data_IF_183873027792
#
_entry.id   IF_183873027792
#
_cell.length_a   1.000
_cell.length_b   1.000
_cell.length_c   1.000
_cell.angle_alpha   90.00
_cell.angle_beta   90.00
_cell.angle_gamma   90.00
#
_symmetry.space_group_name_H-M   'P 1'
#
loop_
_entity.id
_entity.type
_entity.pdbx_description
1 polymer ?
#
# COMPACT_ATOMS: atom_id res chain seq x y z
N UNK A 1 -17.36 -2.39 -21.41
CA UNK A 1 -16.94 -2.61 -20.44
C UNK A 1 -15.36 -3.04 -20.62
N UNK A 2 -15.21 -3.67 -21.45
CA UNK A 2 -13.84 -4.17 -22.16
C UNK A 2 -12.83 -2.89 -22.74
N UNK A 3 -13.48 -1.60 -22.23
CA UNK A 3 -13.01 -0.33 -23.48
C UNK A 3 -12.07 0.66 -22.70
N UNK A 4 -11.82 0.17 -21.35
CA UNK A 4 -11.17 1.04 -20.37
C UNK A 4 -9.22 0.81 -20.26
N UNK A 5 -9.23 -0.81 -20.90
CA UNK A 5 -7.96 -0.94 -20.27
C UNK A 5 -7.74 -1.82 -18.66
N UNK A 6 -8.77 -2.27 -18.14
CA UNK A 6 -8.76 -2.63 -16.68
C UNK A 6 -8.05 -4.42 -17.19
N UNK A 7 -6.91 -4.46 -16.48
CA UNK A 7 -6.55 -6.03 -16.49
C UNK A 7 -7.85 -6.81 -15.20
N UNK A 8 -8.48 -7.53 -15.98
CA UNK A 8 -9.21 -8.37 -15.14
C UNK A 8 -8.82 -9.00 -13.40
N UNK A 9 -7.21 -9.34 -14.09
CA UNK A 9 -6.46 -9.64 -12.25
C UNK A 9 -6.38 -8.52 -11.59
N UNK A 10 -6.87 -7.33 -11.56
CA UNK A 10 -6.53 -5.84 -11.16
C UNK A 10 -7.41 -5.92 -10.80
N UNK A 11 -8.95 -5.84 -11.07
CA UNK A 11 -10.28 -6.10 -10.48
C UNK A 11 -10.45 -6.54 -9.65
N UNK A 12 -10.08 -8.24 -9.54
CA UNK A 12 -10.59 -8.98 -8.62
C UNK A 12 -9.11 -9.11 -7.30
N UNK A 13 -8.24 -8.68 -7.82
CA UNK A 13 -7.55 -8.01 -6.52
C UNK A 13 -8.04 -7.02 -5.87
N UNK A 14 -8.60 -5.72 -6.30
CA UNK A 14 -8.96 -4.67 -5.83
C UNK A 14 -10.34 -5.03 -4.98
N UNK A 15 -11.10 -6.09 -5.76
CA UNK A 15 -12.41 -6.83 -4.83
C UNK A 15 -11.83 -7.65 -3.73
N UNK A 16 -11.13 -8.62 -3.51
CA UNK A 16 -10.46 -9.55 -2.45
C UNK A 16 -9.98 -8.79 -1.23
N UNK A 17 -9.20 -7.46 -1.95
CA UNK A 17 -8.69 -5.95 -1.25
C UNK A 17 -9.78 -5.33 -0.28
N UNK A 18 -11.02 -5.46 -1.00
CA UNK A 18 -12.43 -4.59 -0.48
C UNK A 18 -12.71 -5.74 0.55
N UNK A 19 -12.92 -6.55 0.24
CA UNK A 19 -13.35 -7.73 1.42
C UNK A 19 -12.65 -7.78 2.29
N UNK A 20 -11.42 -7.27 2.82
CA UNK A 20 -10.17 -7.85 3.39
C UNK A 20 -10.57 -6.51 4.59
N UNK A 21 -10.88 -4.95 3.85
CA UNK A 21 -10.90 -3.76 4.26
C UNK A 21 -11.92 -4.11 5.42
N UNK A 22 -13.13 -4.39 5.08
CA UNK A 22 -14.49 -4.56 5.48
C UNK A 22 -14.04 -5.24 7.05
N UNK A 23 -13.03 -6.80 6.81
CA UNK A 23 -13.07 -7.51 8.07
C UNK A 23 -12.00 -6.34 9.13
N UNK A 24 -10.79 -5.76 8.88
CA UNK A 24 -10.01 -4.76 9.65
C UNK A 24 -10.14 -4.10 10.43
N UNK A 25 -11.70 -3.72 9.78
CA UNK A 25 -12.81 -2.61 10.49
C UNK A 25 -13.46 -2.86 12.22
N UNK A 26 -13.05 -4.51 11.79
CA UNK A 26 -14.00 -5.13 13.39
C UNK A 26 -13.52 -5.00 14.29
N UNK A 27 -12.35 -3.56 14.49
CA UNK A 27 -11.85 -2.88 16.02
C UNK A 27 -11.07 -3.98 16.37
N UNK A 28 -10.10 -4.42 16.18
CA UNK A 28 -8.80 -5.40 16.58
C UNK A 28 -7.86 -4.74 16.45
N UNK A 29 -7.26 -3.50 15.58
CA UNK A 29 -5.77 -3.50 15.22
C UNK A 29 -6.12 -1.61 16.63
N UNK A 30 -5.28 -2.01 17.61
CA UNK A 30 -4.98 -0.59 18.72
C UNK A 30 -4.16 0.36 17.79
N UNK A 31 -4.43 1.64 17.46
CA UNK A 31 -3.48 2.05 16.92
C UNK A 31 -2.30 2.22 17.72
N UNK A 32 -1.05 1.96 17.34
CA UNK A 32 -0.01 2.27 17.79
C UNK A 32 0.22 3.92 17.70
N UNK A 33 0.33 4.67 19.13
CA UNK A 33 0.77 5.89 19.41
C UNK A 33 2.25 6.09 19.16
N UNK A 34 2.68 5.58 18.17
CA UNK A 34 4.07 5.98 18.38
C UNK A 34 4.20 6.83 17.63
N UNK A 35 4.66 8.53 17.78
CA UNK A 35 4.59 9.49 16.97
C UNK A 35 6.69 9.44 16.85
N UNK A 36 6.36 8.99 15.65
CA UNK A 36 7.60 8.94 14.68
C UNK A 36 9.03 8.42 15.19
N UNK A 37 9.42 7.22 13.91
CA UNK A 37 11.04 7.63 13.74
C UNK A 37 11.64 6.26 14.63
N UNK A 38 10.18 4.67 14.55
CA UNK A 38 10.95 3.72 15.02
C UNK A 38 11.44 2.82 13.31
N UNK A 39 12.86 1.88 13.39
CA UNK A 39 12.99 1.56 12.34
C UNK A 39 12.19 0.02 12.12
N UNK A 40 11.22 -0.09 11.29
CA UNK A 40 10.48 -1.41 11.21
C UNK A 40 11.59 -2.34 10.91
N UNK A 41 11.34 -3.85 11.32
CA UNK A 41 11.98 -4.94 11.10
C UNK A 41 11.06 -5.73 10.66
N UNK A 42 11.10 -6.23 8.97
CA UNK A 42 10.33 -7.36 7.99
C UNK A 42 10.85 -8.64 8.67
N UNK A 43 9.68 -9.73 8.69
CA UNK A 43 10.11 -10.91 9.27
C UNK A 43 10.38 -11.57 7.83
N UNK A 44 10.90 -12.94 7.51
CA UNK A 44 11.07 -13.42 6.36
C UNK A 44 10.29 -13.54 5.52
N UNK A 45 8.88 -13.78 5.80
CA UNK A 45 7.59 -13.72 4.85
C UNK A 45 7.30 -12.36 4.36
N UNK A 46 7.68 -11.64 5.44
CA UNK A 46 7.27 -10.22 4.42
C UNK A 46 8.88 -10.21 3.28
N UNK A 47 9.44 -10.47 3.81
CA UNK A 47 10.65 -9.76 2.99
C UNK A 47 10.46 -10.75 1.58
N UNK A 48 9.74 -12.30 1.69
CA UNK A 48 9.74 -12.88 0.32
C UNK A 48 8.63 -12.56 -0.54
N UNK A 49 8.05 -11.70 0.10
CA UNK A 49 6.80 -10.99 -0.52
C UNK A 49 7.30 -9.33 -1.18
N UNK A 50 7.07 -8.64 -0.34
CA UNK A 50 7.66 -7.17 -0.18
C UNK A 50 9.38 -7.53 -0.68
N UNK A 51 9.72 -7.50 -1.64
CA UNK A 51 11.50 -7.16 -2.17
C UNK A 51 11.57 -5.98 -1.75
N UNK A 52 13.04 -5.59 -2.12
CA UNK A 52 13.70 -4.87 -1.54
C UNK A 52 13.09 -3.33 -2.18
N UNK A 53 12.86 -3.02 -2.98
CA UNK A 53 12.23 -1.86 -4.00
C UNK A 53 11.25 -1.88 -3.21
N UNK A 54 9.69 -2.63 -3.03
CA UNK A 54 8.82 -2.53 -2.14
C UNK A 54 8.97 -1.74 -0.95
N UNK A 55 9.64 -2.65 -0.26
CA UNK A 55 9.94 -2.18 1.01
C UNK A 55 10.74 -0.38 1.08
N UNK A 56 11.43 -0.37 0.36
CA UNK A 56 11.80 0.85 -0.01
C UNK A 56 11.09 2.64 -0.43
N UNK A 57 9.46 1.75 -0.98
CA UNK A 57 8.92 2.62 -1.35
C UNK A 57 8.19 2.95 -0.35
N UNK A 58 7.57 2.17 0.56
CA UNK A 58 6.30 1.97 1.67
C UNK A 58 8.03 3.16 3.10
N UNK A 59 8.92 2.98 2.68
CA UNK A 59 9.74 3.95 3.91
C UNK A 59 10.03 5.04 3.39
N UNK A 60 10.28 4.97 2.19
CA UNK A 60 9.98 6.61 1.71
C UNK A 60 8.70 7.61 1.64
N UNK A 61 7.64 6.64 1.62
CA UNK A 61 6.67 7.01 1.70
C UNK A 61 6.06 8.02 3.24
N UNK A 62 6.56 6.83 4.23
CA UNK A 62 6.49 6.85 5.62
C UNK A 62 7.53 8.19 6.36
N UNK A 63 8.32 8.37 5.29
CA UNK A 63 9.47 9.68 5.33
C UNK A 63 9.08 11.04 5.38
N UNK A 64 7.98 10.68 3.90
CA UNK A 64 7.55 12.38 3.49
C UNK A 64 6.69 12.28 4.43
N UNK A 65 6.07 11.45 5.16
CA UNK A 65 4.81 11.70 6.04
C UNK A 65 3.42 11.52 5.30
N UNK A 66 3.51 10.82 4.43
CA UNK A 66 2.55 10.31 3.27
C UNK A 66 1.84 9.43 4.07
N UNK A 67 2.52 8.42 4.88
CA UNK A 67 2.23 7.34 5.41
C UNK A 67 2.27 7.51 6.98
N UNK A 68 1.82 7.10 8.11
CA UNK A 68 2.54 7.09 9.24
C UNK A 68 2.09 5.60 9.17
N UNK A 69 2.66 5.36 10.56
CA UNK A 69 2.86 3.61 10.94
C UNK A 69 2.14 3.05 11.09
N UNK A 70 0.51 2.68 11.38
CA UNK A 70 -0.28 2.49 11.36
C UNK A 70 -0.86 2.14 9.98
N UNK A 71 -0.65 3.02 9.06
CA UNK A 71 -1.05 2.88 7.91
C UNK A 71 -0.50 1.91 7.02
N UNK A 72 1.01 2.26 6.62
CA UNK A 72 2.10 1.47 6.40
C UNK A 72 1.43 -0.03 7.59
N UNK A 73 1.40 -0.25 8.44
CA UNK A 73 0.89 -1.63 9.42
C UNK A 73 -0.38 -2.22 8.09
N UNK A 74 -1.24 -1.47 7.98
CA UNK A 74 -2.88 -1.66 7.58
C UNK A 74 -2.09 -2.18 5.88
N UNK A 75 -1.50 -1.51 5.35
CA UNK A 75 -0.68 -1.44 3.89
C UNK A 75 0.05 -3.34 4.33
N UNK A 76 0.67 -3.10 5.14
CA UNK A 76 1.45 -4.83 4.84
C UNK A 76 0.40 -5.89 5.18
N UNK A 77 -0.42 -5.74 6.19
CA UNK A 77 -1.08 -6.54 6.70
C UNK A 77 -2.07 -7.37 5.22
N UNK A 78 -2.77 -5.90 4.63
CA UNK A 78 -3.20 -6.83 3.01
C UNK A 78 -2.88 -7.06 2.07
N UNK A 79 -1.24 -6.66 2.13
CA UNK A 79 -0.55 -7.18 0.87
C UNK A 79 -0.37 -8.83 1.54
N UNK A 80 -0.41 -9.23 3.09
CA UNK A 80 -0.01 -10.66 3.13
C UNK A 80 -1.08 -11.44 3.01
N UNK A 81 -2.42 -10.89 2.76
CA UNK A 81 -3.34 -11.50 2.73
C UNK A 81 -3.33 -11.79 0.94
N UNK A 82 -3.08 -11.20 0.50
CA UNK A 82 -3.34 -11.69 -1.02
C UNK A 82 -2.18 -13.17 -1.40
N UNK A 83 -3.20 -13.95 -1.86
CA UNK A 83 -2.69 -15.59 -2.03
C UNK A 83 -1.74 -15.23 -2.94
N UNK A 84 -1.06 -14.55 -3.31
CA UNK A 84 0.04 -14.83 -4.68
C UNK A 84 1.55 -14.89 -3.93
N UNK A 85 2.33 -15.40 -4.48
CA UNK A 85 3.82 -15.66 -3.70
C UNK A 85 4.65 -14.21 -3.73
N UNK A 86 4.79 -13.37 -4.58
CA UNK A 86 5.25 -12.13 -4.93
C UNK A 86 4.31 -11.35 -4.98
N UNK A 87 4.88 -9.61 -4.84
CA UNK A 87 3.85 -8.80 -5.20
C UNK A 87 4.67 -7.96 -6.24
N UNK A 88 4.03 -7.22 -7.28
CA UNK A 88 5.18 -6.37 -7.90
C UNK A 88 4.91 -4.62 -7.11
N UNK A 89 5.77 -3.80 -7.73
CA UNK A 89 5.96 -2.82 -6.99
C UNK A 89 4.70 -1.94 -7.41
N UNK A 90 3.93 -2.12 -8.57
CA UNK A 90 2.84 -1.48 -9.02
C UNK A 90 1.55 -2.10 -8.41
N UNK A 91 1.84 -2.97 -7.69
CA UNK A 91 0.71 -3.78 -6.83
C UNK A 91 0.14 -3.41 -5.93
N UNK A 92 1.57 -2.79 -5.01
CA UNK A 92 1.87 -2.16 -3.87
C UNK A 92 1.12 -0.78 -4.09
N UNK A 93 1.76 -0.21 -5.26
CA UNK A 93 1.58 1.52 -5.47
C UNK A 93 -0.40 1.02 -5.53
N UNK A 94 -1.27 0.38 -5.85
CA UNK A 94 -2.50 0.39 -6.16
C UNK A 94 -2.83 0.34 -4.74
N UNK A 95 -2.10 -0.74 -3.76
CA UNK A 95 -2.98 -1.31 -2.32
C UNK A 95 -2.83 -0.12 -1.74
N UNK A 96 -1.44 1.03 -1.29
CA UNK A 96 -1.31 2.05 -1.03
C UNK A 96 -2.20 2.94 -0.79
N UNK A 97 -2.38 3.55 -2.49
CA UNK A 97 -3.76 4.29 -2.68
C UNK A 97 -4.85 4.06 -2.46
N UNK A 98 -5.31 2.65 -2.41
CA UNK A 98 -6.63 1.90 -1.75
C UNK A 98 -6.32 2.14 -0.35
N UNK A 99 -6.18 1.97 0.40
CA UNK A 99 -5.90 1.97 1.83
C UNK A 99 -6.21 3.91 2.86
N UNK A 100 -5.29 4.25 1.82
CA UNK A 100 -5.47 5.72 1.69
C UNK A 100 -6.61 6.51 1.11
N UNK A 101 -7.02 5.89 0.00
CA UNK A 101 -8.17 6.64 -0.55
C UNK A 101 -9.26 5.88 0.68
N UNK A 102 -9.33 5.01 1.28
CA UNK A 102 -10.25 4.49 2.02
C UNK A 102 -10.17 4.63 3.65
N UNK A 103 -9.13 5.37 4.30
CA UNK A 103 -9.26 6.21 4.86
C UNK A 103 -10.13 7.17 5.23
N UNK A 104 -11.53 7.20 6.01
CA UNK A 104 -12.41 8.34 6.39
C UNK A 104 -12.17 9.92 6.79
N UNK A 105 -11.05 9.92 7.06
CA UNK A 105 -10.61 10.79 7.91
C UNK A 105 -9.29 11.96 6.42
N UNK A 106 -9.70 12.85 6.10
CA UNK A 106 -9.30 13.63 5.99
C UNK A 106 -8.73 14.19 4.09
N UNK A 107 -9.10 14.22 3.43
CA UNK A 107 -8.38 15.26 1.99
C UNK A 107 -7.14 14.76 1.37
N UNK A 108 -6.69 13.34 0.97
CA UNK A 108 -6.42 12.83 0.15
C UNK A 108 -6.09 13.35 -1.06
N UNK A 109 -4.69 14.36 -1.22
CA UNK A 109 -4.87 15.43 -2.05
C UNK A 109 -4.54 14.35 -3.39
N UNK A 110 -5.18 14.96 -4.41
CA UNK A 110 -5.23 14.47 -5.98
C UNK A 110 -3.84 14.57 -6.27
N UNK A 111 -2.91 15.17 -6.13
CA UNK A 111 -1.38 15.69 -6.72
C UNK A 111 -0.89 15.06 -6.18
N UNK A 112 -1.07 13.95 -4.65
CA UNK A 112 -0.18 12.90 -3.96
C UNK A 112 -0.55 11.40 -4.73
N UNK A 113 -1.84 11.15 -5.37
CA UNK A 113 -1.80 9.87 -5.68
C UNK A 113 -1.64 9.95 -7.35
N UNK A 114 -1.60 11.44 -7.86
CA UNK A 114 -0.77 11.59 -9.08
C UNK A 114 0.42 11.36 -9.39
N UNK A 115 1.52 11.73 -7.97
CA UNK A 115 2.69 11.33 -7.70
C UNK A 115 2.78 9.95 -7.54
N UNK A 116 2.18 8.85 -7.17
CA UNK A 116 2.20 7.38 -6.64
C UNK A 116 2.17 6.78 -8.39
N UNK A 117 1.27 7.23 -9.00
CA UNK A 117 1.16 6.75 -10.44
C UNK A 117 2.49 7.23 -11.63
N UNK A 118 2.79 8.41 -11.29
CA UNK A 118 4.05 8.81 -12.03
C UNK A 118 5.58 8.47 -11.16
N UNK A 119 5.58 7.62 -9.98
CA UNK A 119 6.71 7.04 -9.33
C UNK A 119 7.81 6.28 -10.27
N UNK A 120 7.08 5.61 -11.08
CA UNK A 120 7.37 4.82 -12.48
C UNK A 120 8.00 5.43 -13.25
N UNK A 121 7.78 6.45 -13.74
CA UNK A 121 8.38 7.52 -15.09
C UNK A 121 9.43 8.20 -14.87
N UNK A 122 10.64 7.81 -13.44
CA UNK A 122 11.17 9.24 -13.25
C UNK A 122 12.72 8.64 -12.32
N UNK A 123 12.96 7.40 -13.12
CA UNK A 123 14.35 6.89 -12.50
C UNK A 123 14.94 6.10 -14.05
N UNK A 124 14.72 7.33 -14.44
CA UNK A 124 15.87 7.47 -15.78
C UNK A 124 15.84 9.10 -16.61
N UNK A 125 16.49 9.48 -15.68
CA UNK A 125 17.40 11.26 -16.32
C UNK A 125 18.22 11.42 -15.23
N UNK A 126 19.33 11.14 -15.08
CA UNK A 126 20.79 11.58 -14.64
C UNK A 126 20.32 12.00 -13.03
#
# INVERSE_FOLDING_TARGET
LSDAGFDTNRIDKALSWLENIATLQDGRIKPFSTNHGGMRIYSDAEKLKLDAKSRGFLLFMENMGQLDANQREMIIDQIMSLGDSSLSLDDLKWVVMMVLGNSIDEDVSAQWLESIVFLDDNHTLQ
#
